data_IF_394976062116
#
_entry.id   IF_394976062116
#
_cell.length_a   1.000
_cell.length_b   1.000
_cell.length_c   1.000
_cell.angle_alpha   90.00
_cell.angle_beta   90.00
_cell.angle_gamma   90.00
#
_symmetry.space_group_name_H-M   'P 1'
#
loop_
_entity.id
_entity.type
_entity.pdbx_description
1 polymer ?
#
# COMPACT_ATOMS: atom_id res chain seq x y z
N UNK A 1 -6.79 39.02 -27.76
CA UNK A 1 -7.62 38.56 -27.22
C UNK A 1 -7.09 37.27 -27.20
N UNK A 2 -6.85 36.27 -28.79
CA UNK A 2 -7.17 35.18 -28.67
C UNK A 2 -5.47 34.44 -29.09
N UNK A 3 -4.61 35.29 -28.39
CA UNK A 3 -3.38 34.54 -28.62
C UNK A 3 -2.51 34.63 -27.46
N UNK A 4 -3.25 35.24 -26.33
CA UNK A 4 -2.79 34.97 -24.49
C UNK A 4 -3.40 33.73 -24.35
N UNK A 5 -4.67 33.20 -25.29
CA UNK A 5 -5.09 31.97 -24.38
C UNK A 5 -4.22 30.90 -24.93
N UNK A 6 -3.42 30.54 -26.08
CA UNK A 6 -2.51 29.44 -26.95
C UNK A 6 -1.10 29.17 -25.75
N UNK A 7 -1.00 29.70 -24.71
CA UNK A 7 0.48 29.12 -24.11
C UNK A 7 -0.11 28.78 -22.66
N UNK A 8 -1.28 28.77 -22.38
CA UNK A 8 -1.63 27.74 -21.08
C UNK A 8 -1.43 26.39 -21.11
N UNK A 9 -0.97 25.83 -22.24
CA UNK A 9 -1.47 24.33 -22.87
C UNK A 9 -0.56 23.47 -22.21
N UNK A 10 -0.03 23.24 -21.24
CA UNK A 10 1.06 22.05 -21.00
C UNK A 10 0.91 22.21 -18.98
N UNK A 11 -0.10 22.00 -18.60
CA UNK A 11 -0.55 21.18 -17.52
C UNK A 11 0.08 19.51 -17.43
N UNK A 12 1.06 19.63 -16.80
CA UNK A 12 1.91 18.40 -16.55
C UNK A 12 1.11 18.05 -15.18
N UNK A 13 -0.09 17.02 -15.08
CA UNK A 13 -1.02 16.48 -14.11
C UNK A 13 -0.64 15.04 -14.05
N UNK A 14 0.48 14.55 -14.50
CA UNK A 14 0.92 12.95 -13.70
C UNK A 14 1.82 13.59 -12.83
N UNK A 15 1.14 13.10 -11.50
CA UNK A 15 1.83 12.62 -10.42
C UNK A 15 3.29 11.69 -10.91
N UNK A 16 4.57 11.91 -10.26
CA UNK A 16 5.51 10.97 -10.91
C UNK A 16 5.37 9.55 -10.50
N UNK A 17 5.87 8.44 -11.54
CA UNK A 17 5.88 7.11 -11.06
C UNK A 17 6.54 7.00 -9.56
N UNK A 18 5.71 6.20 -8.89
CA UNK A 18 6.63 6.14 -7.52
C UNK A 18 7.88 5.68 -7.59
N UNK A 19 9.01 5.59 -6.98
CA UNK A 19 10.20 4.64 -7.40
C UNK A 19 10.53 3.41 -6.61
N UNK A 20 9.45 3.24 -5.69
CA UNK A 20 8.73 1.65 -4.90
C UNK A 20 6.89 1.63 -4.72
N UNK A 21 6.95 0.35 -4.76
CA UNK A 21 5.53 0.22 -4.57
C UNK A 21 4.92 0.39 -3.32
N UNK A 22 3.98 0.78 -3.10
CA UNK A 22 2.99 1.37 -1.26
C UNK A 22 3.18 0.42 -0.42
N UNK A 23 2.88 0.45 0.42
CA UNK A 23 3.45 -0.12 1.77
C UNK A 23 4.55 -1.02 1.90
N UNK A 24 4.51 -1.88 2.95
CA UNK A 24 5.65 -2.32 3.86
C UNK A 24 5.80 -4.02 3.66
N UNK A 25 7.13 -4.27 3.39
CA UNK A 25 7.89 -5.32 3.01
C UNK A 25 8.04 -5.84 4.26
N UNK A 26 7.83 -7.29 4.45
CA UNK A 26 8.41 -7.91 5.28
C UNK A 26 9.13 -9.33 4.39
N UNK A 27 10.03 -9.92 4.71
CA UNK A 27 10.56 -11.96 4.81
C UNK A 27 11.80 -11.19 3.25
N UNK A 28 11.59 -12.25 1.98
CA UNK A 28 12.43 -12.12 1.23
C UNK A 28 12.65 -10.88 0.48
N UNK A 29 13.62 -10.60 -0.69
CA UNK A 29 13.51 -9.48 -1.36
C UNK A 29 12.37 -8.89 -2.00
N UNK A 30 11.99 -7.64 -2.94
CA UNK A 30 11.11 -6.87 -3.40
C UNK A 30 10.81 -7.66 -4.34
N UNK A 31 11.48 -8.02 -5.34
CA UNK A 31 12.01 -9.41 -6.17
C UNK A 31 11.29 -10.40 -6.09
N UNK A 32 11.17 -11.09 -4.96
CA UNK A 32 10.76 -12.16 -4.95
C UNK A 32 9.90 -13.06 -5.74
N UNK A 33 10.48 -14.39 -6.24
CA UNK A 33 9.24 -14.98 -6.86
C UNK A 33 7.80 -15.20 -6.93
N UNK A 34 7.61 -15.10 -5.53
CA UNK A 34 6.13 -14.83 -4.63
C UNK A 34 5.85 -13.65 -4.08
N UNK A 35 5.78 -12.93 -4.46
CA UNK A 35 4.65 -11.86 -3.69
C UNK A 35 3.31 -11.92 -3.41
N UNK A 36 3.24 -11.94 -1.63
CA UNK A 36 1.64 -11.69 -1.44
C UNK A 36 1.33 -10.09 -0.68
N UNK A 37 0.22 -9.35 -1.52
CA UNK A 37 0.25 -8.80 -1.38
C UNK A 37 -1.35 -8.42 -0.40
N UNK A 38 -1.50 -7.65 0.97
CA UNK A 38 -2.42 -7.57 2.31
C UNK A 38 -3.05 -6.15 1.96
N UNK A 39 -4.21 -5.80 1.58
CA UNK A 39 -4.78 -4.63 2.06
C UNK A 39 -5.43 -4.75 3.40
N UNK A 40 -5.05 -3.96 4.58
CA UNK A 40 -5.49 -3.77 5.99
C UNK A 40 -5.76 -2.65 6.67
N UNK A 41 -6.80 -2.87 7.20
CA UNK A 41 -7.27 -1.70 7.61
C UNK A 41 -7.28 -2.05 9.30
N UNK A 42 -6.34 -1.01 10.25
CA UNK A 42 -5.87 -1.01 11.03
C UNK A 42 -7.00 -1.23 12.94
N UNK A 43 -8.05 -0.97 11.70
CA UNK A 43 -9.11 -0.95 13.04
C UNK A 43 -10.37 -2.12 12.46
N UNK A 44 -9.84 -2.12 11.55
CA UNK A 44 -11.05 -4.45 11.28
C UNK A 44 -10.66 -5.33 12.34
N UNK A 45 -11.81 -5.52 12.73
CA UNK A 45 -11.38 -6.87 13.74
C UNK A 45 -11.01 -7.92 12.75
N UNK A 46 -11.69 -8.27 11.77
CA UNK A 46 -11.68 -9.74 10.62
C UNK A 46 -9.64 -9.65 10.19
N UNK A 47 -9.63 -8.44 10.00
CA UNK A 47 -7.71 -8.07 9.92
C UNK A 47 -7.42 -8.29 11.44
N UNK A 48 -7.80 -8.48 12.10
CA UNK A 48 -7.15 -8.34 13.46
C UNK A 48 -6.72 -10.33 13.57
N UNK A 49 -8.44 -10.44 13.74
CA UNK A 49 -8.40 -11.94 13.60
C UNK A 49 -7.54 -12.82 12.93
N UNK A 50 -7.47 -12.53 12.00
CA UNK A 50 -5.89 -12.97 10.55
C UNK A 50 -5.08 -12.93 10.80
N UNK A 51 -4.51 -11.86 11.19
CA UNK A 51 -2.97 -11.32 11.61
C UNK A 51 -2.33 -12.93 12.35
N UNK A 52 -2.15 -13.43 13.33
CA UNK A 52 -2.02 -14.63 13.50
C UNK A 52 -1.31 -15.23 12.45
N UNK A 53 -2.21 -15.82 11.50
CA UNK A 53 -2.23 -17.08 10.70
C UNK A 53 -1.26 -16.23 9.53
N UNK A 54 -1.54 -14.88 9.19
CA UNK A 54 -0.40 -13.87 8.75
C UNK A 54 1.17 -14.31 9.20
N UNK A 55 1.28 -13.98 10.62
CA UNK A 55 2.33 -14.24 10.96
C UNK A 55 2.91 -15.27 10.75
N UNK A 56 2.30 -16.67 11.26
CA UNK A 56 2.62 -17.87 10.47
C UNK A 56 3.16 -18.49 9.21
N UNK A 57 2.45 -17.77 8.10
CA UNK A 57 2.92 -17.37 7.29
C UNK A 57 4.18 -17.08 6.57
N UNK A 58 4.55 -15.81 7.13
CA UNK A 58 5.60 -15.17 7.06
C UNK A 58 6.98 -15.83 7.72
N UNK A 59 6.25 -16.49 9.04
CA UNK A 59 7.43 -17.29 9.57
C UNK A 59 7.97 -18.37 8.81
N UNK A 60 6.70 -19.14 8.29
CA UNK A 60 6.95 -20.72 7.63
C UNK A 60 7.79 -20.48 6.17
N UNK A 61 7.73 -19.89 5.37
CA UNK A 61 8.40 -19.11 4.12
C UNK A 61 9.74 -18.46 3.94
N UNK A 62 9.52 -17.57 5.52
CA UNK A 62 10.77 -16.49 5.59
C UNK A 62 11.07 -16.18 4.09
N UNK A 63 12.50 -16.02 3.53
CA UNK A 63 12.99 -15.10 2.82
C UNK A 63 12.83 -15.72 1.38
N UNK A 64 11.61 -16.84 1.74
CA UNK A 64 11.24 -17.50 0.31
C UNK A 64 10.09 -17.29 -0.62
N UNK A 65 9.41 -16.13 0.31
CA UNK A 65 8.44 -15.02 -0.38
C UNK A 65 8.56 -13.44 0.22
N UNK A 66 7.94 -12.62 -0.42
CA UNK A 66 7.95 -11.28 0.07
C UNK A 66 6.47 -11.49 0.73
N UNK A 67 6.38 -10.29 1.54
CA UNK A 67 4.72 -10.19 2.12
C UNK A 67 4.82 -8.99 2.06
N UNK A 68 3.59 -7.90 1.11
CA UNK A 68 3.51 -6.61 1.63
C UNK A 68 2.30 -6.34 1.88
N UNK A 69 2.36 -5.54 2.95
CA UNK A 69 0.47 -4.61 3.33
C UNK A 69 0.71 -3.33 3.23
N UNK A 70 -0.37 -3.45 2.91
CA UNK A 70 -0.69 -1.67 2.43
C UNK A 70 -2.08 -1.78 3.22
N UNK A 71 -1.83 -0.36 4.20
CA UNK A 71 -2.71 0.03 5.04
C UNK A 71 -4.28 1.04 3.91
N UNK A 72 -5.17 0.05 4.07
CA UNK A 72 -6.66 0.67 3.43
C UNK A 72 -7.54 0.80 4.47
N UNK A 73 -7.58 1.92 4.89
CA UNK A 73 -8.19 2.56 6.33
C UNK A 73 -10.35 2.76 5.67
N UNK A 74 -11.02 1.97 6.07
CA UNK A 74 -12.37 2.39 5.40
C UNK A 74 -12.75 3.24 5.57
N UNK A 75 -13.56 3.67 5.25
CA UNK A 75 -14.31 5.40 5.64
C UNK A 75 -15.08 4.66 6.79
N UNK A 76 -15.87 3.65 7.09
CA UNK A 76 -16.57 3.28 8.36
C UNK A 76 -15.94 3.41 9.67
N UNK A 77 -14.40 2.99 9.26
CA UNK A 77 -13.87 3.38 11.15
C UNK A 77 -13.31 4.69 11.37
N UNK A 78 -13.97 5.19 12.21
CA UNK A 78 -13.76 6.24 12.49
C UNK A 78 -12.33 7.30 12.57
N UNK A 79 -11.31 6.11 12.93
CA UNK A 79 -10.32 6.90 13.36
C UNK A 79 -9.02 6.01 12.20
N UNK A 80 -9.44 4.76 11.61
CA UNK A 80 -8.83 3.84 10.73
C UNK A 80 -7.98 5.01 9.57
N UNK A 81 -8.12 6.08 9.12
CA UNK A 81 -7.14 6.83 8.48
C UNK A 81 -6.46 7.49 9.42
N UNK A 82 -6.53 8.08 10.62
CA UNK A 82 -5.84 8.44 11.09
C UNK A 82 -4.56 7.77 11.44
N UNK A 83 -5.01 6.16 11.93
CA UNK A 83 -4.39 5.57 12.23
C UNK A 83 -3.24 4.85 11.32
N UNK A 84 -3.69 4.98 9.98
CA UNK A 84 -2.83 4.87 8.48
C UNK A 84 -2.00 5.82 8.10
N UNK A 85 -1.98 6.90 8.56
CA UNK A 85 -1.05 8.17 8.26
C UNK A 85 0.58 7.92 9.08
N UNK A 86 1.62 7.02 7.53
CA UNK A 86 2.55 7.13 7.87
C UNK A 86 3.69 7.11 6.91
#
# INVERSE_FOLDING_TARGET
>A
ILIFTLLVGFISAQAPIPTRPDGYGVGGPADAHVVIEMFLDPLCPDCKASWPTVLQVIQAYGTKIHFRFHTFPLPYHTNSFVASQG
#
